data_IF_619202040001
#
_entry.id   IF_619202040001
#
_cell.length_a   1.000
_cell.length_b   1.000
_cell.length_c   1.000
_cell.angle_alpha   90.00
_cell.angle_beta   90.00
_cell.angle_gamma   90.00
#
_symmetry.space_group_name_H-M   'P 1'
#
loop_
_entity.id
_entity.type
_entity.pdbx_description
1 polymer ?
#
# COMPACT_ATOMS: atom_id res chain seq x y z
N UNK A 1 5.35 -3.88 -4.76
CA UNK A 1 6.50 -3.66 -4.29
C UNK A 1 6.65 -1.91 -4.19
N UNK A 2 5.38 -1.51 -3.23
CA UNK A 2 5.47 -0.38 -3.20
C UNK A 2 5.64 0.70 -1.87
N UNK A 3 6.39 -0.53 -1.18
CA UNK A 3 7.31 0.00 0.37
C UNK A 3 8.00 1.35 0.16
N UNK A 4 8.77 1.30 -0.74
CA UNK A 4 8.93 0.61 -1.83
C UNK A 4 10.39 -0.27 -1.20
N UNK A 5 10.18 -1.73 -1.98
CA UNK A 5 10.99 -2.66 -2.17
C UNK A 5 11.94 -2.11 -3.07
N UNK A 6 13.50 -2.48 -1.74
CA UNK A 6 14.89 -2.19 -2.95
C UNK A 6 15.76 -3.00 -2.16
N UNK A 7 15.89 -3.89 -3.07
CA UNK A 7 16.94 -5.37 -3.20
C UNK A 7 18.08 -4.96 -2.28
N UNK A 8 18.79 -4.30 -2.62
CA UNK A 8 20.47 -4.07 -2.19
C UNK A 8 20.12 -2.53 -0.65
N UNK A 9 19.12 -2.48 -0.19
CA UNK A 9 18.73 -0.65 0.32
C UNK A 9 18.60 -1.95 1.96
N UNK A 10 19.33 -0.94 2.79
CA UNK A 10 18.91 -0.97 4.03
C UNK A 10 17.05 -1.88 4.22
N UNK A 11 17.03 -2.87 5.31
CA UNK A 11 15.74 -3.26 5.29
C UNK A 11 14.67 -3.50 4.25
N UNK A 12 15.56 -3.74 2.72
CA UNK A 12 14.75 -4.22 1.74
C UNK A 12 14.23 -2.70 1.15
N UNK A 13 14.65 -1.69 1.22
CA UNK A 13 13.88 -0.22 1.63
C UNK A 13 15.14 1.09 1.02
N UNK A 14 14.19 2.18 0.74
CA UNK A 14 15.06 3.44 0.75
C UNK A 14 16.05 3.55 2.24
N UNK A 15 17.18 3.89 1.86
CA UNK A 15 18.06 4.83 2.73
C UNK A 15 17.06 5.87 3.56
N UNK A 16 16.96 5.81 4.65
CA UNK A 16 16.60 7.56 5.49
C UNK A 16 16.78 8.40 5.51
N UNK A 17 18.33 9.02 4.55
CA UNK A 17 18.38 10.39 4.17
C UNK A 17 18.20 10.72 2.76
N UNK A 18 17.20 9.47 1.95
CA UNK A 18 16.99 10.19 0.82
C UNK A 18 16.01 11.43 0.94
N UNK A 19 16.12 12.03 -0.17
CA UNK A 19 15.51 13.08 -0.13
C UNK A 19 14.26 13.15 -1.17
N UNK A 20 12.99 13.28 -0.96
CA UNK A 20 11.76 13.65 -1.62
C UNK A 20 12.00 14.84 -2.40
N UNK A 21 10.52 15.03 -3.04
CA UNK A 21 10.02 16.20 -3.44
C UNK A 21 9.40 17.05 -2.00
N UNK A 22 9.95 18.42 -1.91
CA UNK A 22 9.96 19.17 -0.99
C UNK A 22 10.97 19.25 -0.09
N UNK A 23 12.16 18.50 -0.08
CA UNK A 23 13.38 18.53 0.70
C UNK A 23 12.85 17.64 1.74
N UNK A 24 12.02 16.86 1.54
CA UNK A 24 11.96 15.94 3.35
C UNK A 24 12.77 14.35 2.77
N UNK A 25 13.34 14.06 4.13
CA UNK A 25 14.00 13.01 3.81
C UNK A 25 13.02 11.97 4.37
N UNK A 26 13.40 10.48 3.79
CA UNK A 26 12.53 9.49 3.72
C UNK A 26 12.16 9.13 4.83
N UNK A 27 12.93 9.09 6.07
CA UNK A 27 12.28 8.75 7.65
C UNK A 27 11.11 9.88 7.41
N UNK A 28 10.85 10.95 7.16
CA UNK A 28 9.56 11.51 7.44
C UNK A 28 8.63 11.28 6.95
N UNK A 29 8.62 10.61 5.49
CA UNK A 29 7.62 10.17 4.70
C UNK A 29 7.29 9.17 4.00
N UNK A 30 8.02 7.69 4.27
CA UNK A 30 8.54 6.30 4.44
C UNK A 30 6.94 5.92 3.81
N UNK A 31 6.09 5.91 5.39
CA UNK A 31 5.07 5.28 4.92
C UNK A 31 3.68 5.72 4.31
N UNK A 32 4.05 7.04 3.91
CA UNK A 32 3.38 7.73 2.76
C UNK A 32 3.68 7.16 1.29
N UNK A 33 4.82 7.07 1.27
CA UNK A 33 5.26 6.31 0.11
C UNK A 33 4.30 5.59 -0.79
N UNK A 34 3.94 4.57 -0.30
CA UNK A 34 2.83 3.48 -0.99
C UNK A 34 1.62 3.90 -1.25
N UNK A 35 0.73 4.55 0.08
CA UNK A 35 -0.42 5.25 -0.42
C UNK A 35 -0.07 6.46 -1.64
N UNK A 36 1.08 7.09 -1.91
CA UNK A 36 1.06 7.89 -2.88
C UNK A 36 1.18 7.28 -4.50
N UNK A 37 2.01 6.42 -4.22
CA UNK A 37 1.96 5.46 -5.94
C UNK A 37 0.24 4.72 -5.95
N UNK A 38 -0.47 4.56 -4.72
CA UNK A 38 -1.58 3.73 -5.67
C UNK A 38 -2.59 4.65 -5.64
N UNK A 39 -2.71 6.52 -5.02
CA UNK A 39 -3.69 7.07 -5.60
C UNK A 39 -3.07 7.42 -6.93
N UNK A 40 -1.96 7.89 -7.38
CA UNK A 40 -1.47 8.27 -8.44
C UNK A 40 -1.97 7.30 -9.57
N UNK A 41 -1.61 6.09 -9.24
CA UNK A 41 -2.33 4.93 -10.28
C UNK A 41 -3.68 5.24 -10.40
N UNK A 42 -4.33 5.56 -9.15
CA UNK A 42 -6.15 5.50 -9.29
C UNK A 42 -6.56 6.62 -10.18
N UNK A 43 -5.94 7.76 -9.98
CA UNK A 43 -6.53 8.67 -10.28
C UNK A 43 -5.84 8.96 -12.06
N UNK A 44 -4.83 7.78 -12.51
CA UNK A 44 -4.24 7.46 -14.11
C UNK A 44 -5.50 7.00 -14.22
N UNK A 45 -6.37 5.67 -13.70
CA UNK A 45 -7.24 4.70 -14.50
C UNK A 45 -8.47 5.42 -14.36
N UNK A 46 -8.83 6.76 -13.38
CA UNK A 46 -10.00 7.96 -13.81
C UNK A 46 -9.78 8.48 -15.18
N UNK A 47 -8.87 9.23 -15.18
CA UNK A 47 -8.44 9.79 -16.59
C UNK A 47 -8.06 9.01 -17.86
N UNK A 48 -7.82 8.47 -17.85
CA UNK A 48 -8.05 7.26 -18.98
C UNK A 48 -9.67 6.49 -19.52
N UNK A 49 -10.30 7.22 -18.28
CA UNK A 49 -11.52 6.41 -18.94
C UNK A 49 -12.65 8.04 -18.80
N UNK A 50 -11.64 9.15 -18.90
CA UNK A 50 -12.48 10.59 -18.44
C UNK A 50 -13.48 10.48 -17.56
N UNK A 51 -12.95 9.66 -16.38
CA UNK A 51 -14.31 9.65 -15.13
C UNK A 51 -15.57 8.84 -15.07
N UNK A 52 -15.33 8.16 -15.97
CA UNK A 52 -16.87 7.30 -16.28
C UNK A 52 -16.68 5.57 -15.85
N UNK A 53 -15.33 5.27 -15.39
CA UNK A 53 -15.04 4.03 -14.88
C UNK A 53 -14.34 4.04 -13.40
N UNK A 54 -14.99 3.71 -12.63
CA UNK A 54 -14.52 3.00 -11.43
C UNK A 54 -13.02 1.94 -11.48
N UNK A 55 -12.19 3.13 -11.01
CA UNK A 55 -10.91 2.52 -10.83
C UNK A 55 -11.06 0.57 -9.91
N UNK A 56 -10.55 -0.14 -10.20
CA UNK A 56 -10.06 -1.18 -9.56
C UNK A 56 -8.46 -1.41 -9.16
N UNK A 57 -7.83 -1.35 -8.04
CA UNK A 57 -6.54 -1.47 -7.62
C UNK A 57 -6.36 -2.30 -6.39
N UNK A 58 -5.28 -3.09 -6.52
CA UNK A 58 -4.71 -3.75 -5.43
C UNK A 58 -3.06 -3.20 -5.12
N UNK A 59 -3.50 -2.82 -3.37
CA UNK A 59 -1.73 -2.35 -3.30
C UNK A 59 -1.28 -2.63 -1.99
N UNK A 60 -0.40 -3.40 -1.79
CA UNK A 60 0.83 -4.06 -0.61
C UNK A 60 1.10 -3.11 0.51
N UNK A 61 1.63 -1.52 0.30
CA UNK A 61 1.81 -0.40 1.16
C UNK A 61 0.62 0.15 1.11
N UNK A 62 0.54 0.82 2.21
CA UNK A 62 -0.57 1.34 2.71
C UNK A 62 -1.14 2.34 3.58
N UNK A 63 -1.25 3.42 3.84
CA UNK A 63 -1.49 3.93 5.08
C UNK A 63 -2.92 4.43 5.26
N UNK A 64 -3.32 5.79 7.09
CA UNK A 64 -4.70 5.81 6.49
C UNK A 64 -4.89 6.89 5.66
N UNK A 65 -5.79 6.64 5.00
CA UNK A 65 -6.81 6.66 4.00
C UNK A 65 -6.69 6.21 2.29
N UNK A 66 -5.41 5.32 2.35
CA UNK A 66 -5.58 4.08 1.27
C UNK A 66 -7.34 3.61 1.01
N UNK A 67 -7.70 3.55 1.63
CA UNK A 67 -9.26 2.73 1.56
C UNK A 67 -9.99 3.62 0.49
N UNK A 68 -9.54 4.78 0.34
CA UNK A 68 -10.79 5.49 -0.81
C UNK A 68 -9.92 5.26 -2.40
N UNK A 69 -9.20 4.12 -2.38
CA UNK A 69 -8.26 4.44 -3.91
C UNK A 69 -8.07 3.21 -4.34
N UNK A 70 -8.02 2.26 -3.09
CA UNK A 70 -7.13 0.78 -3.27
C UNK A 70 -7.91 -0.55 -2.08
N UNK A 71 -8.06 -1.53 -3.28
CA UNK A 71 -7.78 -2.97 -2.28
C UNK A 71 -6.64 -3.39 -1.39
N UNK A 72 -6.77 -3.88 -0.66
CA UNK A 72 -5.48 -3.89 0.30
C UNK A 72 -5.17 -5.56 0.20
N UNK A 73 -4.01 -6.80 0.60
CA UNK A 73 -3.66 -7.29 0.71
C UNK A 73 -2.54 -7.75 1.88
N UNK A 74 -3.04 -9.23 2.57
CA UNK A 74 -1.39 -9.37 3.66
C UNK A 74 -0.16 -9.77 3.36
N UNK A 75 0.08 -9.41 1.81
CA UNK A 75 1.43 -9.85 1.61
C UNK A 75 1.64 -11.17 1.11
N UNK A 76 2.91 -11.35 1.15
CA UNK A 76 3.43 -12.79 0.67
C UNK A 76 2.84 -13.91 1.98
N UNK A 77 1.92 -14.83 1.71
CA UNK A 77 2.08 -15.76 2.50
C UNK A 77 2.27 -16.95 2.43
N UNK A 78 2.23 -17.95 3.46
CA UNK A 78 2.70 -19.47 3.06
C UNK A 78 1.18 -19.96 2.41
N UNK A 79 1.19 -21.38 1.90
CA UNK A 79 0.17 -22.32 2.11
C UNK A 79 0.23 -23.46 3.27
N UNK A 80 0.29 -23.01 4.33
CA UNK A 80 0.25 -23.74 5.93
C UNK A 80 -1.01 -23.33 6.57
N UNK A 81 -1.43 -23.71 7.26
CA UNK A 81 -2.76 -24.17 8.17
C UNK A 81 -2.78 -22.71 9.09
N UNK A 82 -1.58 -22.66 9.68
CA UNK A 82 -1.23 -21.24 10.19
C UNK A 82 -1.50 -20.09 9.75
N UNK A 83 -0.94 -19.95 8.46
CA UNK A 83 -0.91 -19.02 7.97
C UNK A 83 -2.78 -18.80 7.39
N UNK A 84 -3.54 -19.25 6.87
CA UNK A 84 -5.02 -19.63 6.73
C UNK A 84 -5.58 -19.02 8.50
N UNK A 85 -5.11 -19.75 9.42
CA UNK A 85 -5.70 -19.13 10.60
C UNK A 85 -5.29 -17.69 11.04
N UNK A 86 -3.91 -16.97 10.91
CA UNK A 86 -3.88 -16.02 11.03
C UNK A 86 -4.20 -14.93 10.31
N UNK A 87 -4.80 -15.43 8.86
CA UNK A 87 -5.60 -14.27 7.77
C UNK A 87 -6.78 -13.88 8.57
N UNK A 88 -7.86 -14.34 9.09
CA UNK A 88 -8.81 -13.68 9.95
C UNK A 88 -8.69 -12.43 11.37
N UNK A 89 -7.07 -12.59 12.44
CA UNK A 89 -7.06 -11.49 12.91
C UNK A 89 -6.83 -10.70 12.18
N UNK A 90 -5.80 -10.23 11.10
CA UNK A 90 -4.81 -9.65 10.12
C UNK A 90 -5.96 -8.86 9.60
N UNK A 91 -6.98 -9.38 8.85
CA UNK A 91 -8.14 -9.21 8.30
C UNK A 91 -8.97 -8.36 8.99
N UNK A 92 -9.39 -8.91 10.33
CA UNK A 92 -10.15 -7.63 11.32
C UNK A 92 -9.32 -6.63 11.94
N UNK A 93 -8.50 -6.73 12.10
CA UNK A 93 -7.38 -5.33 12.49
C UNK A 93 -7.23 -4.05 11.67
N UNK A 94 -7.43 -4.54 10.48
CA UNK A 94 -7.39 -3.93 9.05
C UNK A 94 -8.82 -3.17 8.89
N UNK A 95 -9.97 -3.82 8.90
CA UNK A 95 -11.43 -3.53 8.74
C UNK A 95 -11.62 -2.53 10.16
N UNK A 96 -11.20 -2.76 11.46
CA UNK A 96 -11.45 -1.73 12.17
C UNK A 96 -10.99 -0.88 12.38
N UNK A 97 -9.72 -0.23 11.83
CA UNK A 97 -8.92 0.64 11.06
C UNK A 97 -9.61 1.27 10.33
N UNK A 98 -10.58 0.88 9.75
CA UNK A 98 -11.65 1.77 8.65
C UNK A 98 -11.24 1.03 7.23
N UNK A 99 -10.57 -0.31 7.18
CA UNK A 99 -9.99 -0.78 5.74
C UNK A 99 -11.44 -1.73 5.46
N UNK A 100 -12.10 -1.38 4.38
CA UNK A 100 -13.51 -2.62 4.03
C UNK A 100 -12.88 -3.38 3.02
N UNK A 101 -12.08 -3.15 2.11
CA UNK A 101 -11.39 -4.09 0.83
C UNK A 101 -10.40 -4.60 0.72
N UNK A 102 -10.30 -5.48 1.74
CA UNK A 102 -8.97 -6.53 1.88
C UNK A 102 -8.82 -8.02 2.11
N UNK A 103 -7.94 -8.51 1.81
CA UNK A 103 -7.58 -10.12 1.72
C UNK A 103 -6.63 -10.65 2.06
#
# INVERSE_FOLDING_TARGET
MNEPSVFNGPEITFPKDLVHHGGWEDREVHNLYGMLQHMSTFQGLVNRSHGHIRPFLLTRSFFAGSQRTAAVWTGDNSAQWSHLKVTVPMLLSLSVTGFGFIG
#
